data_IF_111258049049
#
_entry.id   IF_111258049049
#
_cell.length_a   1.000
_cell.length_b   1.000
_cell.length_c   1.000
_cell.angle_alpha   90.00
_cell.angle_beta   90.00
_cell.angle_gamma   90.00
#
_symmetry.space_group_name_H-M   'P 1'
#
loop_
_entity.id
_entity.type
_entity.pdbx_description
1 polymer ?
#
# COMPACT_ATOMS: atom_id res chain seq x y z
N UNK A 1 -13.15 -3.24 -28.06
CA UNK A 1 -12.78 -4.69 -27.54
C UNK A 1 -11.56 -4.85 -26.72
N UNK A 2 -11.90 -5.36 -25.66
CA UNK A 2 -10.03 -5.18 -24.43
C UNK A 2 -9.66 -6.59 -25.58
N UNK A 3 -8.42 -6.45 -26.38
CA UNK A 3 -7.54 -6.85 -26.63
C UNK A 3 -6.66 -7.23 -25.55
N UNK A 4 -6.70 -8.15 -24.58
CA UNK A 4 -5.94 -8.37 -23.94
C UNK A 4 -4.18 -8.58 -23.60
N UNK A 5 -3.52 -8.53 -22.99
CA UNK A 5 -1.98 -8.74 -22.71
C UNK A 5 -2.28 -10.04 -22.01
N UNK A 6 -1.73 -11.26 -22.19
CA UNK A 6 -1.19 -12.09 -21.54
C UNK A 6 -0.60 -12.06 -20.44
N UNK A 7 -1.04 -11.71 -19.10
CA UNK A 7 0.20 -11.31 -18.07
C UNK A 7 0.19 -12.41 -17.41
N UNK A 8 0.91 -13.18 -16.81
CA UNK A 8 0.60 -14.29 -15.92
C UNK A 8 1.50 -14.09 -14.80
N UNK A 9 1.84 -12.76 -14.19
CA UNK A 9 2.69 -12.52 -13.11
C UNK A 9 2.99 -11.01 -12.85
N UNK A 10 3.19 -11.09 -11.58
CA UNK A 10 3.44 -9.22 -11.35
C UNK A 10 4.94 -9.43 -9.92
N UNK A 11 6.15 -8.39 -10.49
CA UNK A 11 7.14 -7.98 -9.08
C UNK A 11 6.54 -7.18 -8.82
N UNK A 12 6.44 -6.33 -7.44
CA UNK A 12 6.15 -5.26 -7.24
C UNK A 12 8.17 -4.87 -6.60
N UNK A 13 8.17 -3.91 -7.71
CA UNK A 13 9.21 -3.06 -6.89
C UNK A 13 9.17 -1.73 -5.76
N UNK A 14 9.70 -2.06 -4.67
CA UNK A 14 10.67 -3.04 -4.44
C UNK A 14 10.32 -3.44 -3.11
N UNK A 15 10.87 -4.66 -2.52
CA UNK A 15 11.02 -5.21 -1.37
C UNK A 15 11.34 -4.18 -0.19
N UNK A 16 12.44 -3.25 -0.36
CA UNK A 16 12.70 -2.37 0.66
C UNK A 16 13.69 -1.07 0.04
N UNK A 17 13.27 0.09 1.10
CA UNK A 17 14.43 0.74 0.79
C UNK A 17 16.23 1.06 0.35
N UNK A 18 16.41 1.16 -1.06
CA UNK A 18 17.48 1.07 -1.86
C UNK A 18 18.11 2.31 -1.95
N UNK A 19 19.23 2.24 -2.46
CA UNK A 19 20.05 3.66 -3.24
C UNK A 19 19.57 3.75 -4.72
N UNK A 20 18.67 4.30 -4.96
CA UNK A 20 17.95 4.96 -5.72
C UNK A 20 18.52 5.71 -7.07
N UNK A 21 20.14 5.20 -7.55
CA UNK A 21 20.61 6.13 -8.50
C UNK A 21 21.08 6.79 -8.25
N UNK A 22 20.46 8.27 -9.80
CA UNK A 22 20.75 9.39 -9.06
C UNK A 22 19.86 10.46 -8.21
N UNK A 23 19.11 9.75 -7.66
CA UNK A 23 18.07 10.63 -6.64
C UNK A 23 18.96 9.92 -4.90
N UNK A 24 20.22 9.34 -5.10
CA UNK A 24 20.56 8.67 -4.15
C UNK A 24 19.35 7.78 -3.35
N UNK A 25 19.81 8.33 -2.12
CA UNK A 25 18.99 7.86 -0.53
C UNK A 25 17.16 8.95 -0.11
N UNK A 26 17.32 9.68 -1.27
CA UNK A 26 16.26 11.06 -1.03
C UNK A 26 14.72 10.42 -1.08
N UNK A 27 14.56 9.03 -2.23
CA UNK A 27 13.40 8.10 -2.65
C UNK A 27 13.63 6.84 -2.22
N UNK A 28 12.33 6.61 -1.97
CA UNK A 28 11.77 5.36 -0.95
C UNK A 28 10.63 4.53 -2.01
N UNK A 29 11.34 3.46 -3.02
CA UNK A 29 10.00 2.88 -3.56
C UNK A 29 9.50 1.29 -2.60
N UNK A 30 10.74 0.91 -1.48
CA UNK A 30 10.39 -0.40 -0.60
C UNK A 30 9.12 -0.12 -0.03
N UNK A 31 8.54 -1.69 -0.64
CA UNK A 31 7.40 -1.77 0.84
C UNK A 31 7.55 -1.97 2.48
N UNK A 32 9.45 -1.93 2.59
CA UNK A 32 9.54 -1.79 3.78
C UNK A 32 10.72 -0.17 3.90
N UNK A 33 10.64 0.15 4.77
CA UNK A 33 11.34 1.31 5.30
C UNK A 33 13.19 0.78 5.80
N UNK A 34 13.82 1.17 5.60
CA UNK A 34 15.30 0.38 6.24
C UNK A 34 16.02 1.73 7.43
N UNK A 35 16.25 1.64 8.20
CA UNK A 35 16.81 2.56 8.91
C UNK A 35 18.42 2.37 8.72
N UNK A 36 18.54 3.57 8.40
CA UNK A 36 20.16 3.06 8.16
C UNK A 36 21.75 2.98 9.05
N UNK A 37 20.72 3.45 9.89
CA UNK A 37 22.10 3.72 11.21
C UNK A 37 22.03 2.02 12.01
N UNK A 38 20.32 1.60 12.25
CA UNK A 38 20.53 0.26 12.78
C UNK A 38 20.10 -0.72 11.56
N UNK A 39 20.03 -0.61 10.56
CA UNK A 39 19.70 -1.63 9.44
C UNK A 39 18.12 -2.40 9.57
N UNK A 40 17.54 -1.72 10.50
CA UNK A 40 16.51 -2.39 11.07
C UNK A 40 15.07 -1.91 9.69
N UNK A 41 14.27 -3.17 9.14
CA UNK A 41 13.48 -2.93 8.61
C UNK A 41 12.28 -3.13 9.25
N UNK A 42 11.17 -2.01 8.60
CA UNK A 42 10.13 -1.42 9.59
C UNK A 42 9.06 -1.75 7.96
N UNK A 43 7.78 -2.42 8.15
CA UNK A 43 7.26 -2.59 7.19
C UNK A 43 6.32 -1.25 7.13
N UNK A 44 6.16 -1.10 5.79
CA UNK A 44 4.72 0.58 5.54
C UNK A 44 3.81 -0.21 5.70
N UNK A 45 2.86 1.06 5.41
CA UNK A 45 1.02 0.78 5.07
C UNK A 45 1.22 0.02 3.85
N UNK A 46 1.92 0.13 3.02
CA UNK A 46 2.14 -0.77 1.61
C UNK A 46 2.29 -2.20 1.58
N UNK A 47 3.27 -2.51 2.63
CA UNK A 47 3.48 -3.82 3.04
C UNK A 47 2.27 -4.61 3.72
N UNK A 48 1.98 -3.83 4.34
CA UNK A 48 0.33 -4.66 4.92
C UNK A 48 -0.61 -4.30 3.84
N UNK A 49 -0.85 -4.02 3.08
CA UNK A 49 -2.04 -3.62 2.18
C UNK A 49 -1.05 -5.22 1.11
N UNK A 50 -0.17 -4.87 0.85
CA UNK A 50 0.54 -5.63 -0.49
C UNK A 50 -0.29 -7.16 -0.06
N UNK A 51 0.71 -7.80 1.47
CA UNK A 51 0.26 -9.00 2.08
C UNK A 51 -1.24 -9.18 1.78
N UNK A 52 -2.32 -8.11 1.98
CA UNK A 52 -3.59 -8.76 2.73
C UNK A 52 -4.51 -8.74 1.33
N UNK A 53 -3.73 -8.11 -0.02
CA UNK A 53 -4.48 -7.95 -1.12
C UNK A 53 -3.80 -9.40 -1.59
N UNK A 54 -2.29 -9.90 -1.11
CA UNK A 54 -2.31 -11.23 -2.01
C UNK A 54 -2.78 -12.45 -1.11
N UNK A 55 -3.05 -12.21 -0.07
CA UNK A 55 -3.73 -13.27 0.99
C UNK A 55 -5.55 -13.40 0.82
N UNK A 56 -6.33 -12.53 -0.26
CA UNK A 56 -7.44 -12.20 -0.24
C UNK A 56 -7.89 -12.04 1.30
N UNK A 57 -7.10 -11.47 2.35
CA UNK A 57 -7.87 -10.91 3.30
C UNK A 57 -8.53 -9.50 2.99
N UNK A 58 -9.27 -9.42 2.44
CA UNK A 58 -10.44 -8.34 2.25
C UNK A 58 -10.21 -7.48 3.50
N UNK A 59 -9.68 -6.25 4.07
CA UNK A 59 -9.81 -5.52 5.05
C UNK A 59 -11.11 -5.23 5.24
N UNK A 60 -11.66 -5.93 6.23
CA UNK A 60 -13.08 -5.51 6.91
C UNK A 60 -13.17 -3.70 6.90
N UNK A 61 -13.26 -2.97 5.87
CA UNK A 61 -13.93 -1.83 5.59
C UNK A 61 -14.48 -1.73 6.79
N UNK A 62 -14.17 -0.82 7.88
CA UNK A 62 -14.66 -0.64 8.95
C UNK A 62 -15.88 -0.51 8.90
N UNK A 63 -17.22 -0.94 9.39
CA UNK A 63 -18.74 -0.54 9.22
C UNK A 63 -18.77 0.67 10.00
N UNK A 64 -17.99 1.53 10.61
CA UNK A 64 -18.18 2.66 11.26
C UNK A 64 -17.91 3.99 10.66
N UNK A 65 -17.07 4.17 9.19
CA UNK A 65 -16.74 4.55 8.20
C UNK A 65 -17.94 5.32 7.47
N UNK A 66 -19.23 4.07 6.99
CA UNK A 66 -20.21 4.40 7.14
C UNK A 66 -21.45 5.15 7.78
N UNK A 67 -21.07 5.26 8.60
CA UNK A 67 -22.12 5.63 10.06
C UNK A 67 -22.14 7.00 9.51
N UNK A 68 -20.85 7.88 9.27
CA UNK A 68 -20.55 9.23 9.88
C UNK A 68 -21.14 9.84 8.52
N UNK A 69 -21.16 9.23 7.52
CA UNK A 69 -22.18 10.18 6.51
C UNK A 69 -23.60 10.06 6.67
N UNK A 70 -24.17 9.65 7.51
CA UNK A 70 -25.93 9.30 7.49
C UNK A 70 -26.16 10.32 8.76
N UNK A 71 -25.36 10.93 9.43
CA UNK A 71 -25.61 11.84 10.08
C UNK A 71 -25.54 13.09 9.80
N UNK A 72 -24.32 13.53 8.81
CA UNK A 72 -24.60 15.16 8.33
C UNK A 72 -25.19 15.11 7.34
N UNK A 73 -26.04 14.32 6.74
CA UNK A 73 -27.53 14.32 5.83
C UNK A 73 -29.02 14.54 6.31
N UNK A 74 -28.76 14.03 7.31
CA UNK A 74 -30.25 14.65 8.32
C UNK A 74 -30.38 15.44 8.97
N UNK A 75 -29.96 16.42 9.06
CA UNK A 75 -29.89 17.74 9.77
C UNK A 75 -29.49 19.17 8.84
N UNK A 76 -30.14 18.57 7.54
CA UNK A 76 -30.08 20.09 6.27
C UNK A 76 -31.05 19.11 6.19
N UNK A 77 -32.31 19.24 6.11
CA UNK A 77 -33.70 19.58 5.77
C UNK A 77 -34.62 19.92 7.00
#
# INVERSE_FOLDING_TARGET
MREGADVRGYFVWSLMDSYEWLEGYNVRFGLYYVDRQTLTRIPKLSARWYKNFLTNNSLVIDKNASRTKRLFTKDVM
#
